data_IF_525431431294
#
_entry.id   IF_525431431294
#
_cell.length_a   1.000
_cell.length_b   1.000
_cell.length_c   1.000
_cell.angle_alpha   90.00
_cell.angle_beta   90.00
_cell.angle_gamma   90.00
#
_symmetry.space_group_name_H-M   'P 1'
#
loop_
_entity.id
_entity.type
_entity.pdbx_description
1 polymer ?
#
# COMPACT_ATOMS: atom_id res chain seq x y z
N UNK A 1 28.98 8.26 5.20
CA UNK A 1 28.97 7.39 4.92
C UNK A 1 27.24 7.78 3.72
N UNK A 2 27.67 7.14 2.55
CA UNK A 2 26.71 8.08 1.30
C UNK A 2 25.11 7.64 2.10
N UNK A 3 24.49 7.90 1.32
CA UNK A 3 23.24 7.85 2.13
C UNK A 3 22.60 7.20 1.54
N UNK A 4 22.16 6.18 1.56
CA UNK A 4 21.40 4.75 1.04
C UNK A 4 20.52 5.38 0.30
N UNK A 5 19.94 4.76 -1.24
CA UNK A 5 18.56 5.45 -1.94
C UNK A 5 17.21 5.38 -1.10
N UNK A 6 16.51 5.76 -0.89
CA UNK A 6 15.04 5.22 -0.25
C UNK A 6 14.38 4.34 -0.74
N UNK A 7 13.74 3.15 -0.68
CA UNK A 7 13.24 2.32 -0.67
C UNK A 7 11.59 2.81 -1.11
N UNK A 8 11.22 3.21 -1.93
CA UNK A 8 9.41 3.49 -2.29
C UNK A 8 8.74 2.52 -2.31
N UNK A 9 7.62 2.42 -0.78
CA UNK A 9 6.68 0.93 -0.92
C UNK A 9 5.58 2.16 -1.02
N UNK A 10 4.66 1.37 -1.33
CA UNK A 10 2.94 1.91 -2.26
C UNK A 10 2.35 0.83 -1.25
N UNK A 11 1.33 1.25 -0.61
CA UNK A 11 0.08 0.11 0.15
C UNK A 11 -0.60 1.03 0.06
N UNK A 12 -2.12 -0.31 -0.21
CA UNK A 12 -3.22 0.00 -0.80
C UNK A 12 -3.87 -0.01 0.41
N UNK A 13 -5.26 0.50 0.68
CA UNK A 13 -6.00 0.30 1.92
C UNK A 13 -4.93 -0.12 3.27
N UNK A 14 -4.50 1.80 2.99
CA UNK A 14 -3.27 2.00 4.33
C UNK A 14 -3.35 2.22 6.20
N UNK A 15 -4.71 3.01 5.44
CA UNK A 15 -5.90 3.76 6.64
C UNK A 15 -6.55 2.40 7.59
N UNK A 16 -6.76 0.77 6.72
CA UNK A 16 -7.04 -0.50 7.34
C UNK A 16 -6.16 -0.74 8.56
N UNK A 17 -6.62 -1.58 9.07
CA UNK A 17 -6.38 -2.26 10.40
C UNK A 17 -4.92 -2.95 9.81
N UNK A 18 -5.02 -3.43 8.84
CA UNK A 18 -3.52 -4.29 8.34
C UNK A 18 -2.44 -3.51 7.67
N UNK A 19 -3.01 -2.40 7.07
CA UNK A 19 -2.30 -1.29 6.42
C UNK A 19 -1.39 -0.30 7.71
N UNK A 20 -2.83 -0.10 8.33
CA UNK A 20 -2.22 0.74 9.44
C UNK A 20 -0.99 0.36 10.32
N UNK A 21 -1.14 -1.30 10.83
CA UNK A 21 -0.29 -1.96 11.84
C UNK A 21 1.33 -1.95 10.97
N UNK A 22 1.07 -2.12 9.21
CA UNK A 22 2.49 -2.53 8.37
C UNK A 22 3.49 -1.17 8.17
N UNK A 23 2.51 -0.20 8.10
CA UNK A 23 3.31 1.29 7.45
C UNK A 23 4.28 1.65 8.74
N UNK A 24 3.80 1.58 10.13
CA UNK A 24 4.15 1.89 10.83
C UNK A 24 5.97 1.00 10.84
N UNK A 25 5.55 -0.21 10.78
CA UNK A 25 6.63 -1.11 10.96
C UNK A 25 7.76 -1.08 9.55
N UNK A 26 7.47 -0.51 8.35
CA UNK A 26 8.34 -0.16 7.39
C UNK A 26 8.61 1.09 7.79
N UNK A 27 8.24 2.12 8.69
CA UNK A 27 8.79 3.50 8.58
C UNK A 27 9.94 3.04 9.72
N UNK A 28 9.91 2.32 11.02
CA UNK A 28 10.49 2.16 11.74
C UNK A 28 11.73 1.39 10.93
N UNK A 29 11.96 0.99 10.31
CA UNK A 29 12.73 -0.02 9.75
C UNK A 29 12.91 -1.25 10.16
N UNK A 30 11.92 -2.07 10.78
CA UNK A 30 11.95 -3.32 10.99
C UNK A 30 11.90 -4.23 9.81
N UNK A 31 11.35 -4.02 8.78
CA UNK A 31 11.33 -4.25 7.42
C UNK A 31 12.19 -4.52 7.05
N UNK A 32 13.32 -3.54 6.11
CA UNK A 32 13.87 -3.21 5.63
C UNK A 32 15.33 -3.44 6.13
N UNK A 33 15.72 -3.26 7.04
CA UNK A 33 17.05 -2.91 8.40
C UNK A 33 16.57 -1.79 8.42
N UNK A 34 18.15 -1.49 10.11
CA UNK A 34 18.28 -0.31 10.51
C UNK A 34 18.78 0.83 9.51
N UNK A 35 18.96 0.86 9.20
CA UNK A 35 19.56 2.12 8.15
C UNK A 35 19.67 2.12 6.77
N UNK A 36 18.20 1.67 6.24
CA UNK A 36 17.42 1.37 4.93
C UNK A 36 16.36 2.91 4.91
N UNK A 37 16.49 3.74 4.42
CA UNK A 37 16.20 5.14 4.02
C UNK A 37 14.20 4.26 3.61
N UNK A 38 13.04 4.99 3.61
CA UNK A 38 12.29 4.46 3.23
C UNK A 38 11.06 5.54 2.68
N UNK A 39 10.53 5.21 1.48
CA UNK A 39 9.30 6.63 1.27
C UNK A 39 7.86 5.72 1.28
N UNK A 40 7.03 6.23 1.51
CA UNK A 40 5.67 5.21 1.70
C UNK A 40 4.62 6.44 1.14
N UNK A 41 3.88 5.27 0.14
CA UNK A 41 3.08 5.92 -1.25
C UNK A 41 1.62 5.20 -0.38
N UNK A 42 0.76 6.01 0.36
CA UNK A 42 -0.59 5.48 0.98
C UNK A 42 -1.12 5.63 0.61
N UNK A 43 -2.17 4.57 -0.18
CA UNK A 43 -3.42 4.87 -1.27
C UNK A 43 -4.38 4.12 -0.37
N UNK A 44 -5.53 4.69 -0.72
CA UNK A 44 -6.94 5.01 0.13
C UNK A 44 -8.39 5.44 -1.23
N UNK A 45 -9.53 4.64 -0.58
CA UNK A 45 -10.41 5.24 -1.65
C UNK A 45 -11.64 5.94 -0.96
N UNK A 46 -12.64 6.26 -1.15
CA UNK A 46 -13.49 7.11 -0.56
C UNK A 46 -13.32 7.32 0.63
N UNK A 47 -14.17 6.78 1.74
CA UNK A 47 -14.39 7.25 3.30
C UNK A 47 -12.38 7.08 3.95
N UNK A 48 -11.85 6.41 3.66
CA UNK A 48 -10.77 5.92 3.81
C UNK A 48 -10.01 6.95 3.75
N UNK A 49 -10.21 7.71 3.16
CA UNK A 49 -9.34 9.22 2.32
C UNK A 49 -9.25 9.71 3.76
N UNK A 50 -10.37 10.36 4.85
CA UNK A 50 -9.92 11.49 5.50
C UNK A 50 -9.52 10.33 6.88
N UNK A 51 -9.89 9.00 6.97
CA UNK A 51 -8.66 8.14 8.13
C UNK A 51 -7.10 8.22 8.06
N UNK A 52 -7.05 8.37 6.51
CA UNK A 52 -5.41 8.03 5.77
C UNK A 52 -4.75 9.49 6.12
N UNK A 53 -5.76 10.38 6.69
CA UNK A 53 -4.89 12.09 6.54
C UNK A 53 -4.69 11.85 7.96
N UNK A 54 -5.32 11.34 9.26
CA UNK A 54 -5.13 10.96 10.39
C UNK A 54 -3.59 9.97 10.90
N UNK A 55 -3.72 9.07 9.90
CA UNK A 55 -2.68 7.89 9.86
C UNK A 55 -1.45 8.91 9.21
N UNK A 56 -1.50 9.91 8.64
CA UNK A 56 0.05 10.60 7.95
C UNK A 56 -0.01 11.37 9.44
N UNK A 57 -0.86 12.12 9.93
CA UNK A 57 -0.26 12.99 11.13
C UNK A 57 0.59 12.20 12.00
N UNK A 58 -0.24 11.01 12.56
CA UNK A 58 0.84 9.85 13.41
C UNK A 58 1.81 9.10 12.96
N UNK A 59 2.09 8.89 11.98
CA UNK A 59 3.42 8.87 11.23
C UNK A 59 4.36 10.02 11.40
N UNK A 60 3.82 11.19 11.03
CA UNK A 60 4.62 12.57 11.14
C UNK A 60 5.60 12.56 12.84
N UNK A 61 3.93 12.55 13.72
CA UNK A 61 4.40 12.63 15.02
C UNK A 61 5.64 11.46 15.90
N UNK A 62 5.06 10.16 15.18
CA UNK A 62 6.38 9.63 15.23
C UNK A 62 8.05 9.74 14.72
N UNK A 63 8.17 10.67 14.20
CA UNK A 63 9.31 10.91 13.91
C UNK A 63 10.68 10.09 12.80
N UNK A 64 10.05 9.11 12.73
CA UNK A 64 10.81 8.15 12.54
C UNK A 64 11.98 8.51 11.33
N UNK A 65 13.57 8.31 11.47
CA UNK A 65 14.65 8.48 11.19
C UNK A 65 14.59 8.11 9.82
N UNK A 66 13.88 7.17 9.37
CA UNK A 66 14.11 6.78 8.37
C UNK A 66 12.96 6.82 7.35
N UNK A 67 11.94 7.83 8.03
CA UNK A 67 10.84 7.90 6.92
C UNK A 67 11.39 8.90 5.99
N UNK A 68 11.88 8.98 4.66
CA UNK A 68 12.03 10.15 3.95
C UNK A 68 11.03 11.16 3.57
N UNK A 69 9.52 10.55 3.23
CA UNK A 69 8.56 11.10 2.21
C UNK A 69 7.48 10.30 2.73
N UNK A 70 6.04 10.82 2.65
CA UNK A 70 4.96 10.09 2.70
C UNK A 70 3.78 10.89 1.87
N UNK A 71 3.55 10.35 0.76
CA UNK A 71 2.38 10.61 -0.11
C UNK A 71 1.07 9.44 0.01
N UNK A 72 0.28 10.60 0.45
CA UNK A 72 -1.26 10.04 0.89
C UNK A 72 -2.16 10.82 -0.37
N UNK A 73 -2.72 9.52 -0.94
CA UNK A 73 -3.76 9.73 -2.03
C UNK A 73 -5.15 8.74 -2.61
N UNK A 74 -5.96 9.13 -3.14
CA UNK A 74 -6.87 8.17 -3.88
C UNK A 74 -6.90 7.92 -4.95
N UNK A 75 -5.15 8.43 -6.07
CA UNK A 75 -5.20 8.69 -7.74
C UNK A 75 -3.77 7.09 -7.68
N UNK A 76 -4.69 6.33 -8.12
CA UNK A 76 -3.67 4.77 -8.36
C UNK A 76 -2.28 5.12 -9.11
N UNK A 77 -2.21 6.28 -9.95
CA UNK A 77 -1.23 5.97 -10.77
C UNK A 77 0.15 7.44 -10.03
N UNK A 78 -0.70 8.32 -9.01
CA UNK A 78 0.27 8.93 -8.13
C UNK A 78 0.80 7.84 -7.08
N UNK A 79 -0.33 7.14 -6.69
CA UNK A 79 0.46 6.09 -5.26
C UNK A 79 1.16 5.07 -6.37
N UNK A 80 0.73 4.04 -7.04
CA UNK A 80 2.22 3.45 -7.25
C UNK A 80 3.14 4.25 -8.27
N UNK A 81 3.65 5.73 -8.24
CA UNK A 81 4.68 6.10 -8.91
C UNK A 81 5.86 6.04 -8.39
N UNK A 82 6.76 5.22 -9.22
CA UNK A 82 8.13 4.79 -8.81
C UNK A 82 8.34 4.10 -8.04
N UNK A 83 7.54 3.06 -7.47
CA UNK A 83 7.32 2.20 -6.41
C UNK A 83 8.67 1.16 -6.45
N UNK A 84 9.21 0.92 -5.50
CA UNK A 84 10.20 -0.81 -5.79
C UNK A 84 9.33 -1.65 -4.84
N UNK A 85 8.37 -1.13 -4.52
CA UNK A 85 7.26 -2.46 -3.49
C UNK A 85 5.77 -1.97 -3.56
N UNK A 86 4.96 -2.95 -3.89
CA UNK A 86 3.05 -2.78 -3.69
C UNK A 86 2.89 -3.67 -2.68
N UNK A 87 1.82 -3.64 -1.62
CA UNK A 87 1.55 -3.83 -0.85
C UNK A 87 0.09 -3.92 -1.44
N UNK A 88 -0.50 -4.56 -1.63
CA UNK A 88 -1.95 -5.08 -2.20
C UNK A 88 -2.86 -5.52 -1.00
N UNK A 89 -3.19 -4.71 -0.02
CA UNK A 89 -3.44 -5.27 1.37
C UNK A 89 -5.45 -4.46 1.26
N UNK A 90 -5.63 -3.21 0.23
CA UNK A 90 -7.27 -2.81 0.04
C UNK A 90 -7.79 -3.97 -0.69
N UNK A 91 -8.81 -4.45 0.09
CA UNK A 91 -10.09 -5.15 -0.56
C UNK A 91 -11.17 -4.80 0.13
N UNK A 92 -12.32 -5.09 -1.06
CA UNK A 92 -13.78 -5.21 0.00
C UNK A 92 -13.69 -6.78 0.83
N UNK A 93 -14.00 -6.53 2.15
CA UNK A 93 -14.20 -7.42 3.31
C UNK A 93 -15.66 -8.17 2.86
N UNK A 94 -15.67 -9.32 2.96
CA UNK A 94 -16.95 -10.30 2.56
C UNK A 94 -17.75 -9.90 3.70
N UNK A 95 -18.96 -9.33 3.61
CA UNK A 95 -20.24 -9.48 4.38
C UNK A 95 -20.92 -10.50 4.30
N UNK A 96 -21.83 -10.53 5.53
CA UNK A 96 -23.07 -11.35 5.64
C UNK A 96 -23.79 -12.09 4.45
N UNK A 97 -24.18 -12.88 4.13
CA UNK A 97 -24.72 -13.72 3.15
C UNK A 97 -23.97 -13.48 1.54
N UNK A 98 -22.84 -12.79 1.84
CA UNK A 98 -21.83 -12.49 0.26
C UNK A 98 -21.01 -14.00 -0.30
N UNK A 99 -21.67 -14.64 -1.27
CA UNK A 99 -21.41 -15.80 -1.60
C UNK A 99 -19.22 -15.38 -1.92
N UNK A 100 -18.47 -16.44 -2.49
CA UNK A 100 -17.28 -16.28 -2.62
C UNK A 100 -17.38 -15.91 -3.90
N UNK A 101 -18.12 -16.01 -4.82
CA UNK A 101 -18.00 -15.50 -6.03
C UNK A 101 -18.32 -14.16 -6.38
N UNK A 102 -18.98 -13.29 -5.63
CA UNK A 102 -19.25 -12.32 -5.60
C UNK A 102 -18.32 -11.64 -4.95
N UNK A 103 -17.55 -12.05 -3.92
CA UNK A 103 -16.55 -11.27 -3.58
C UNK A 103 -15.57 -10.88 -4.76
N UNK A 104 -14.94 -12.36 -5.19
CA UNK A 104 -14.36 -12.29 -6.23
C UNK A 104 -14.59 -11.66 -7.71
N UNK A 105 -15.44 -11.37 -7.95
CA UNK A 105 -16.23 -10.09 -9.34
C UNK A 105 -15.72 -8.83 -8.61
N UNK A 106 -16.23 -8.50 -7.44
CA UNK A 106 -15.78 -6.94 -6.92
C UNK A 106 -14.27 -6.74 -6.71
N UNK A 107 -13.75 -7.96 -6.10
CA UNK A 107 -12.32 -7.29 -5.52
C UNK A 107 -11.36 -7.76 -7.00
N UNK A 108 -12.05 -8.33 -8.15
CA UNK A 108 -11.24 -8.94 -9.07
C UNK A 108 -11.29 -7.36 -10.05
N UNK A 109 -12.08 -7.00 -10.00
CA UNK A 109 -11.85 -5.51 -10.89
C UNK A 109 -11.63 -4.28 -9.99
N UNK A 110 -10.71 -3.83 -8.92
CA UNK A 110 -10.39 -3.27 -7.90
C UNK A 110 -8.72 -4.16 -8.35
N UNK A 111 -8.26 -4.95 -8.36
CA UNK A 111 -6.89 -5.55 -8.84
C UNK A 111 -6.52 -5.68 -10.19
N UNK A 112 -7.74 -5.65 -11.06
CA UNK A 112 -7.35 -5.58 -12.18
C UNK A 112 -6.80 -3.88 -12.51
N UNK A 113 -7.70 -3.13 -11.95
CA UNK A 113 -7.29 -1.42 -12.28
C UNK A 113 -5.91 -1.19 -11.40
N UNK A 114 -5.69 -2.21 -10.29
CA UNK A 114 -4.63 -1.74 -9.36
C UNK A 114 -3.04 -2.24 -10.16
N UNK A 115 -3.15 -3.14 -11.08
CA UNK A 115 -2.66 -4.05 -11.81
C UNK A 115 -2.16 -3.20 -12.98
N UNK A 116 -2.84 -2.65 -13.47
CA UNK A 116 -2.69 -1.62 -14.67
C UNK A 116 -2.09 -0.33 -14.48
N UNK A 117 -1.97 0.42 -12.96
CA UNK A 117 -1.95 1.53 -12.39
C UNK A 117 -0.15 1.02 -12.32
N UNK A 118 0.24 -0.07 -11.68
CA UNK A 118 1.49 -0.65 -11.33
C UNK A 118 2.32 -0.58 -12.48
N UNK A 119 2.12 -1.60 -13.62
CA UNK A 119 1.95 -1.32 -15.08
C UNK A 119 2.91 -0.05 -15.97
N UNK A 120 1.83 0.63 -15.42
CA UNK A 120 2.28 2.02 -16.01
C UNK A 120 3.07 2.96 -15.37
N UNK A 121 3.22 3.16 -13.99
CA UNK A 121 3.49 4.19 -12.85
C UNK A 121 4.45 3.45 -12.02
N UNK A 122 4.94 2.17 -11.63
CA UNK A 122 5.81 1.88 -10.78
C UNK A 122 6.92 1.47 -11.58
N UNK A 123 8.28 1.08 -10.74
CA UNK A 123 9.08 0.73 -11.42
C UNK A 123 9.21 -0.50 -12.30
N UNK A 124 10.21 -0.83 -13.53
CA UNK A 124 10.27 -2.22 -14.25
C UNK A 124 10.76 -3.30 -13.11
N UNK A 125 11.40 -3.02 -11.80
CA UNK A 125 11.68 -3.88 -11.00
C UNK A 125 10.96 -4.06 -9.80
N UNK A 126 9.81 -3.66 -9.45
CA UNK A 126 8.73 -3.55 -8.19
C UNK A 126 8.49 -4.77 -8.25
N UNK A 127 8.45 -5.63 -6.88
CA UNK A 127 7.64 -6.37 -6.28
C UNK A 127 6.16 -6.46 -5.75
N UNK A 128 5.39 -7.21 -5.95
CA UNK A 128 4.37 -7.10 -5.16
C UNK A 128 3.82 -8.17 -4.25
N UNK A 129 3.37 -7.41 -3.34
CA UNK A 129 3.00 -8.51 -2.35
C UNK A 129 1.23 -8.49 -2.55
N UNK A 130 0.14 -9.51 -2.12
CA UNK A 130 -0.74 -9.73 -2.38
C UNK A 130 -1.65 -9.94 -1.02
N UNK A 131 -2.27 -9.26 -0.71
CA UNK A 131 -2.88 -9.52 0.95
C UNK A 131 -4.37 -9.36 0.75
N UNK A 132 -5.08 -8.77 -0.07
CA UNK A 132 -6.29 -8.77 0.06
C UNK A 132 -6.88 -10.33 -0.40
N UNK A 133 -8.12 -10.47 0.20
CA UNK A 133 -8.44 -11.84 -0.35
C UNK A 133 -9.59 -11.63 -1.44
N UNK A 134 -9.74 -12.81 -2.20
CA UNK A 134 -8.98 -14.11 -2.14
C UNK A 134 -7.61 -13.79 -2.88
N UNK A 135 -6.52 -13.65 -1.69
CA UNK A 135 -4.92 -13.25 -2.13
C UNK A 135 -4.75 -14.22 -3.61
N UNK A 136 -4.66 -15.35 -3.37
CA UNK A 136 -4.12 -16.30 -4.74
C UNK A 136 -4.76 -15.47 -6.24
N UNK A 137 -6.17 -15.77 -6.07
CA UNK A 137 -6.90 -15.13 -7.10
C UNK A 137 -6.77 -13.92 -7.42
N UNK A 138 -6.46 -13.00 -6.48
CA UNK A 138 -6.15 -11.31 -6.89
C UNK A 138 -4.62 -11.31 -7.75
N UNK A 139 -4.03 -12.10 -7.07
CA UNK A 139 -2.74 -12.22 -7.47
C UNK A 139 -1.92 -12.81 -9.16
N UNK A 140 -3.33 -13.60 -9.91
CA UNK A 140 -3.25 -14.27 -10.53
C UNK A 140 -3.52 -12.89 -11.78
N UNK A 141 -4.60 -12.49 -11.26
CA UNK A 141 -5.21 -11.04 -11.85
C UNK A 141 -4.21 -10.31 -12.46
#
# INVERSE_FOLDING_TARGET
MASKTPIRVAVTGAAGNIGYAAIFRLASGAVFGPDQPVALNLIEVGPGLNALTGVVMELQDCAFPLLTDVVATGDLDVGFKDADWCLLIGAVPRKDGMERKDLLGINGKIFVGQGQAIARSAKRTVKVLVVGNPCNTNCLI
#
